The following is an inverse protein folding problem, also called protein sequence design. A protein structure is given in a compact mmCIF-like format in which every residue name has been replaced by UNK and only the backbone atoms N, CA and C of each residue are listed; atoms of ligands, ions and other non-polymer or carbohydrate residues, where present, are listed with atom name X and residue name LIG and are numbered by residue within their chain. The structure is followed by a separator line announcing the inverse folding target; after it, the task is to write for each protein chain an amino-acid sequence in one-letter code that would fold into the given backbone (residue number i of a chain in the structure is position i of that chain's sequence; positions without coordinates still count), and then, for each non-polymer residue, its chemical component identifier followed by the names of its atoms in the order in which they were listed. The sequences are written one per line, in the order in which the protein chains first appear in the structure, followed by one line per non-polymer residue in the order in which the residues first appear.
data_IF_261558427924
#
_entry.id   IF_261558427924
#
_cell.length_a   1.000
_cell.length_b   1.000
_cell.length_c   1.000
_cell.angle_alpha   90.00
_cell.angle_beta   90.00
_cell.angle_gamma   90.00
#
_symmetry.space_group_name_H-M   'P 1'
#
loop_
_entity.id
_entity.type
_entity.pdbx_description
1 polymer ?
#
# COMPACT_ATOMS: atom_id res chain seq x y z
N UNK A 1 -10.56 14.38 8.33
CA UNK A 1 -10.41 15.07 9.34
C UNK A 1 -10.63 14.37 10.59
N UNK A 2 -10.68 12.64 10.75
CA UNK A 2 -10.51 12.17 11.61
C UNK A 2 -9.59 12.54 12.50
N UNK A 3 -8.19 12.63 12.35
CA UNK A 3 -7.31 13.47 13.10
C UNK A 3 -7.82 14.49 13.94
N UNK A 4 -8.21 15.36 13.32
CA UNK A 4 -8.92 16.86 14.04
C UNK A 4 -9.80 16.52 14.99
N UNK A 5 -10.55 15.50 14.41
CA UNK A 5 -11.28 15.32 15.78
C UNK A 5 -11.62 14.48 16.92
N UNK A 6 -10.04 13.89 16.76
CA UNK A 6 -9.70 13.51 18.26
C UNK A 6 -8.63 14.22 18.78
N UNK A 7 -7.95 15.06 17.76
CA UNK A 7 -7.00 15.86 18.72
C UNK A 7 -7.17 16.95 19.26
N UNK A 8 -8.15 17.80 18.73
CA UNK A 8 -9.01 18.88 19.35
C UNK A 8 -9.49 18.71 20.61
N UNK A 9 -10.52 17.73 20.93
CA UNK A 9 -10.79 16.88 22.57
C UNK A 9 -9.41 17.16 23.41
N UNK A 10 -8.07 16.01 22.90
CA UNK A 10 -7.15 15.52 23.29
C UNK A 10 -6.47 16.39 24.23
N UNK A 11 -6.28 17.74 23.38
CA UNK A 11 -5.82 18.87 23.44
C UNK A 11 -6.48 19.91 24.40
N UNK A 12 -7.72 19.79 24.53
CA UNK A 12 -8.68 20.37 25.60
C UNK A 12 -8.60 19.74 27.05
N UNK A 13 -7.91 18.47 27.08
CA UNK A 13 -8.00 17.81 28.36
C UNK A 13 -9.22 16.71 28.41
N UNK A 14 -9.62 16.07 27.13
CA UNK A 14 -11.27 16.06 27.19
C UNK A 14 -10.97 14.40 26.26
N UNK A 15 -11.78 13.59 26.70
CA UNK A 15 -12.02 12.11 26.09
C UNK A 15 -12.78 11.45 25.94
N UNK A 16 -13.84 12.51 24.59
CA UNK A 16 -15.55 12.25 24.62
C UNK A 16 -15.39 10.67 23.66
N UNK A 17 -14.19 10.41 23.73
CA UNK A 17 -14.39 8.76 22.99
C UNK A 17 -14.03 8.26 23.99
N UNK A 18 -14.27 7.00 23.69
CA UNK A 18 -13.21 5.70 24.40
C UNK A 18 -11.87 4.63 23.98
N UNK A 19 -12.83 4.88 22.22
CA UNK A 19 -12.15 4.33 21.44
C UNK A 19 -11.75 5.56 20.37
N UNK A 20 -10.51 5.23 19.55
CA UNK A 20 -10.04 6.12 18.71
C UNK A 20 -9.74 5.29 17.01
N UNK A 21 -10.17 5.65 16.21
CA UNK A 21 -9.77 4.75 14.89
C UNK A 21 -8.45 5.88 14.48
N UNK A 22 -7.41 5.19 13.97
CA UNK A 22 -6.45 6.33 13.14
C UNK A 22 -5.33 5.29 12.52
N UNK A 23 -4.69 5.69 11.69
CA UNK A 23 -3.52 5.63 11.31
C UNK A 23 -2.47 5.72 12.05
N UNK A 24 -1.72 4.73 11.66
CA UNK A 24 -0.59 4.17 12.75
C UNK A 24 0.50 5.26 12.64
N UNK A 25 0.74 6.10 11.45
CA UNK A 25 1.15 7.59 11.76
C UNK A 25 0.94 8.84 12.45
N UNK A 26 -0.22 8.57 12.79
CA UNK A 26 -1.09 9.15 13.68
C UNK A 26 -0.31 9.45 15.18
N UNK A 27 0.18 7.86 16.03
CA UNK A 27 0.79 7.65 16.84
C UNK A 27 1.71 8.21 17.47
N UNK A 28 2.39 9.22 16.62
CA UNK A 28 3.49 10.07 17.38
C UNK A 28 3.00 11.54 18.23
N UNK A 29 2.04 11.74 17.49
CA UNK A 29 0.91 13.19 17.76
C UNK A 29 -0.15 12.41 19.32
N UNK A 30 -0.62 11.18 19.08
CA UNK A 30 -1.72 10.65 19.43
C UNK A 30 -1.50 9.97 20.70
N UNK A 31 -0.31 9.44 21.03
CA UNK A 31 0.65 8.77 22.39
C UNK A 31 0.59 9.36 23.53
N UNK A 32 0.35 10.60 23.31
CA UNK A 32 0.38 10.81 24.94
C UNK A 32 -1.02 10.70 25.16
N UNK A 33 -1.99 10.90 24.80
CA UNK A 33 -3.39 11.26 25.14
C UNK A 33 -3.72 9.18 25.37
N UNK A 34 -3.31 8.55 24.53
CA UNK A 34 -3.57 6.93 24.54
C UNK A 34 -3.07 6.44 25.44
N UNK A 35 -4.00 5.12 25.94
CA UNK A 35 -3.81 4.05 26.77
C UNK A 35 -2.77 2.88 26.77
N UNK A 36 -1.59 3.33 26.66
CA UNK A 36 -0.72 1.51 25.96
C UNK A 36 -1.81 0.30 26.04
N UNK A 37 -1.70 -0.57 25.17
CA UNK A 37 -2.31 -1.87 25.44
C UNK A 37 -1.51 -2.53 26.33
N UNK A 38 -2.60 -3.21 27.15
CA UNK A 38 -1.76 -3.80 28.47
C UNK A 38 -1.73 -5.36 28.20
N UNK A 39 -0.29 -5.85 28.72
CA UNK A 39 0.28 -6.68 28.43
C UNK A 39 -0.64 -8.35 28.65
N UNK A 40 -1.66 -8.26 28.91
CA UNK A 40 -2.90 -9.21 28.87
C UNK A 40 -2.97 -9.52 27.35
N UNK A 41 -3.33 -8.14 27.03
CA UNK A 41 -4.51 -8.15 25.75
C UNK A 41 -2.89 -8.32 24.17
N UNK A 42 -1.85 -8.32 24.47
CA UNK A 42 -0.17 -8.40 23.85
C UNK A 42 -0.41 -9.80 23.84
N UNK A 43 -0.40 -10.21 24.58
CA UNK A 43 0.02 -11.72 24.90
C UNK A 43 -1.37 -12.61 24.34
N UNK A 44 -1.89 -12.24 23.86
CA UNK A 44 -3.50 -12.99 23.57
C UNK A 44 -3.09 -13.64 22.18
N UNK A 45 -3.77 -15.04 21.74
CA UNK A 45 -3.51 -15.47 20.57
C UNK A 45 -3.64 -14.92 19.59
N UNK A 46 -4.78 -13.96 19.19
CA UNK A 46 -4.84 -13.09 17.94
C UNK A 46 -3.80 -12.01 17.91
N UNK A 47 -3.42 -11.76 19.12
CA UNK A 47 -2.75 -10.32 18.79
C UNK A 47 -1.04 -11.16 17.83
N UNK A 48 -0.60 -12.65 18.91
CA UNK A 48 0.30 -13.19 18.13
C UNK A 48 0.89 -13.57 16.98
N UNK A 49 -0.54 -13.61 16.29
CA UNK A 49 -0.97 -13.91 14.66
C UNK A 49 -0.91 -12.74 14.31
N UNK A 50 -0.56 -11.25 14.53
CA UNK A 50 -0.56 -10.20 13.57
C UNK A 50 0.64 -10.49 13.26
N UNK A 51 0.72 -9.86 11.92
CA UNK A 51 2.39 -9.67 11.40
C UNK A 51 3.03 -8.76 12.07
N UNK A 52 4.89 -9.26 11.90
CA UNK A 52 5.20 -8.23 12.98
C UNK A 52 5.60 -6.80 12.46
N UNK A 53 5.33 -6.60 11.18
CA UNK A 53 5.29 -5.36 10.61
C UNK A 53 4.25 -4.22 10.88
N UNK A 54 2.97 -5.26 11.02
CA UNK A 54 1.69 -4.70 11.68
C UNK A 54 1.98 -4.09 13.04
N UNK A 55 2.74 -5.35 14.15
CA UNK A 55 2.95 -5.25 15.14
C UNK A 55 4.13 -3.87 15.79
N UNK A 56 5.21 -3.40 14.67
CA UNK A 56 6.05 -2.45 14.74
C UNK A 56 5.26 -1.39 14.50
N UNK A 57 4.67 -1.22 13.21
CA UNK A 57 3.55 0.59 12.97
C UNK A 57 2.72 1.00 14.49
N UNK A 58 2.00 0.07 14.79
CA UNK A 58 1.46 -0.09 16.06
C UNK A 58 1.77 0.39 17.47
N UNK A 59 3.42 -0.09 17.45
CA UNK A 59 4.18 -0.08 18.60
C UNK A 59 4.75 1.64 18.73
N UNK A 60 5.35 2.11 19.91
CA UNK A 60 6.41 3.29 20.02
C UNK A 60 7.15 3.13 21.01
N UNK A 61 8.55 3.13 20.67
CA UNK A 61 9.74 2.45 21.66
C UNK A 61 9.74 1.43 22.60
N UNK A 62 8.62 0.59 21.70
CA UNK A 62 9.10 -0.88 22.32
C UNK A 62 8.15 -1.71 23.20
N UNK A 63 6.59 -0.28 22.77
CA UNK A 63 5.41 -0.68 23.80
C UNK A 63 3.88 0.32 22.49
N UNK A 64 3.10 -1.24 22.46
CA UNK A 64 2.23 -1.05 21.44
C UNK A 64 1.31 -0.35 22.76
N UNK A 65 0.73 0.82 21.54
CA UNK A 65 0.33 2.17 21.82
C UNK A 65 -1.36 2.11 21.02
N UNK A 66 -1.35 1.22 19.63
CA UNK A 66 -2.83 0.67 18.65
C UNK A 66 -2.55 -0.46 19.24
N UNK A 67 -4.04 -0.95 18.68
CA UNK A 67 -4.25 -1.71 18.93
C UNK A 67 -4.72 -2.35 17.47
N UNK A 68 -3.50 -3.07 16.54
CA UNK A 68 -3.82 -3.28 14.57
C UNK A 68 -5.55 -4.09 14.40
N UNK A 69 -6.15 -3.22 13.68
CA UNK A 69 -7.37 -3.35 13.02
C UNK A 69 -7.42 -4.29 11.32
N UNK A 70 -6.54 -3.73 10.82
CA UNK A 70 -6.24 -3.62 9.26
C UNK A 70 -5.04 -4.08 8.92
N UNK A 71 -5.00 -4.32 7.65
CA UNK A 71 -3.26 -4.93 7.05
C UNK A 71 -3.22 -4.27 5.63
N UNK A 72 -3.00 -2.83 5.84
CA UNK A 72 -2.90 -2.18 4.38
C UNK A 72 -1.55 -2.19 3.80
N UNK A 73 -1.48 -2.56 2.84
CA UNK A 73 -0.08 -2.81 2.02
C UNK A 73 -0.28 -1.90 0.19
N UNK A 74 0.68 -1.54 -0.21
CA UNK A 74 1.03 -2.05 -1.61
C UNK A 74 1.38 -2.95 -2.42
N UNK A 75 0.84 -3.05 -3.11
CA UNK A 75 1.11 -4.36 -4.90
C UNK A 75 0.48 -4.53 -5.81
N UNK A 76 1.07 -4.76 -6.24
CA UNK A 76 1.20 -4.90 -8.03
C UNK A 76 -0.20 -5.53 -8.70
N UNK A 77 -1.20 -5.23 -8.71
CA UNK A 77 -2.23 -5.76 -9.45
C UNK A 77 -1.88 -6.02 -10.66
N UNK A 78 -2.59 -6.82 -11.61
CA UNK A 78 -2.60 -7.18 -13.08
C UNK A 78 -3.36 -7.76 -13.73
N UNK A 79 -3.75 -7.75 -15.07
CA UNK A 79 -4.98 -8.60 -15.81
C UNK A 79 -3.67 -9.65 -16.01
N UNK A 80 -4.17 -10.25 -15.61
CA UNK A 80 -3.41 -12.16 -15.77
C UNK A 80 -3.81 -12.90 -16.97
N UNK A 81 -5.28 -12.58 -17.33
CA UNK A 81 -5.95 -13.07 -18.54
C UNK A 81 -4.74 -12.23 -19.83
N UNK A 82 -4.70 -11.06 -20.07
CA UNK A 82 -3.37 -10.26 -20.67
C UNK A 82 -1.83 -10.88 -20.69
N UNK A 83 -1.66 -10.50 -19.88
CA UNK A 83 0.02 -11.30 -19.08
C UNK A 83 0.45 -12.25 -19.86
N UNK A 84 -0.81 -13.80 -19.44
CA UNK A 84 -0.41 -14.57 -19.55
C UNK A 84 -0.95 -15.35 -21.25
N UNK A 85 -1.63 -14.27 -22.02
CA UNK A 85 -2.23 -14.35 -23.33
C UNK A 85 -1.23 -14.75 -24.33
N UNK A 86 -1.28 -15.83 -25.30
CA UNK A 86 -0.15 -16.13 -26.19
C UNK A 86 -0.05 -15.87 -26.99
N UNK A 87 -0.85 -15.11 -27.94
CA UNK A 87 -1.20 -14.25 -28.53
C UNK A 87 -0.42 -12.54 -28.39
N UNK A 88 -0.93 -12.24 -27.41
CA UNK A 88 -0.21 -11.37 -26.61
C UNK A 88 1.24 -10.72 -26.19
N UNK A 89 1.70 -12.40 -25.84
CA UNK A 89 3.30 -12.77 -25.54
C UNK A 89 3.88 -12.37 -26.70
N UNK A 90 3.10 -13.48 -28.01
CA UNK A 90 3.91 -13.34 -29.29
C UNK A 90 3.96 -11.70 -29.96
N UNK A 91 3.23 -11.04 -29.78
CA UNK A 91 3.01 -9.96 -30.44
C UNK A 91 4.02 -8.87 -29.67
N UNK A 92 3.60 -8.93 -28.59
CA UNK A 92 4.95 -8.06 -27.88
C UNK A 92 6.19 -8.36 -28.26
N UNK A 93 6.59 -9.58 -27.74
CA UNK A 93 8.00 -10.34 -28.09
C UNK A 93 8.35 -9.62 -29.66
N UNK A 94 7.27 -9.98 -30.30
CA UNK A 94 8.06 -9.55 -32.18
C UNK A 94 7.91 -8.06 -32.24
N UNK A 95 7.50 -6.96 -31.59
CA UNK A 95 7.28 -5.61 -31.34
C UNK A 95 8.84 -4.83 -30.52
N UNK A 96 8.69 -5.67 -29.80
CA UNK A 96 9.76 -5.02 -28.68
C UNK A 96 11.13 -5.82 -28.40
N UNK A 97 11.38 -7.29 -29.03
CA UNK A 97 12.05 -8.11 -28.70
C UNK A 97 12.40 -8.65 -27.53
N UNK A 98 11.30 -8.59 -26.77
CA UNK A 98 11.45 -8.94 -24.85
C UNK A 98 10.14 -9.68 -24.55
N UNK A 99 10.02 -10.60 -23.59
CA UNK A 99 9.06 -11.66 -23.23
C UNK A 99 7.93 -10.36 -22.06
N UNK A 100 6.83 -10.55 -22.73
CA UNK A 100 5.89 -10.63 -22.02
C UNK A 100 5.86 -11.37 -20.63
N UNK A 101 6.03 -10.61 -19.21
CA UNK A 101 5.85 -11.02 -18.16
C UNK A 101 5.50 -10.22 -17.16
N UNK A 102 4.87 -10.67 -15.88
CA UNK A 102 4.66 -9.71 -14.66
C UNK A 102 5.78 -8.79 -14.95
N UNK A 103 5.98 -7.25 -14.25
CA UNK A 103 7.27 -6.43 -14.20
C UNK A 103 7.79 -6.76 -13.27
N UNK A 104 9.10 -6.89 -13.05
CA UNK A 104 9.97 -6.81 -12.14
C UNK A 104 10.52 -5.61 -12.02
N UNK A 105 10.25 -4.91 -12.50
CA UNK A 105 11.07 -3.28 -12.20
C UNK A 105 9.91 -2.60 -12.75
N UNK A 106 10.14 -1.35 -12.15
CA UNK A 106 9.31 -0.07 -12.82
C UNK A 106 9.24 0.47 -14.33
N UNK A 107 10.50 0.44 -15.01
CA UNK A 107 10.60 0.57 -16.60
C UNK A 107 9.91 -0.49 -17.10
N UNK A 108 10.19 -1.68 -16.78
CA UNK A 108 9.20 -3.06 -17.31
C UNK A 108 7.98 -2.87 -17.12
N UNK A 109 7.70 -2.49 -16.06
CA UNK A 109 5.80 -1.77 -15.92
C UNK A 109 5.63 -0.89 -16.98
N UNK A 110 6.63 0.32 -17.36
CA UNK A 110 6.01 1.20 -17.61
C UNK A 110 6.07 1.14 -19.46
N UNK A 111 7.61 -0.24 -19.89
CA UNK A 111 7.20 -0.47 -21.15
C UNK A 111 5.88 -1.37 -21.74
N UNK A 112 5.65 -2.41 -20.37
CA UNK A 112 4.43 -3.20 -20.82
C UNK A 112 3.29 -2.29 -20.80
N UNK A 113 2.89 -1.40 -19.85
CA UNK A 113 1.83 -0.32 -19.82
C UNK A 113 1.60 0.73 -20.97
N UNK A 114 2.89 0.98 -21.41
CA UNK A 114 2.56 1.96 -22.66
C UNK A 114 2.52 0.92 -24.35
N UNK A 115 2.88 -0.20 -24.12
CA UNK A 115 1.86 -1.42 -24.97
C UNK A 115 0.83 -1.36 -25.18
N UNK A 116 0.29 -1.59 -23.79
CA UNK A 116 -1.03 -2.25 -23.71
C UNK A 116 -1.95 -0.82 -23.93
N UNK A 117 -1.28 0.05 -23.77
CA UNK A 117 -2.19 1.40 -23.48
C UNK A 117 -3.07 1.87 -25.27
N UNK A 118 -4.77 2.81 -24.61
CA UNK A 118 -5.44 2.89 -25.57
C UNK A 118 -5.09 1.47 -27.01
N UNK A 119 -5.70 0.98 -26.84
CA UNK A 119 -6.10 -0.33 -27.78
C UNK A 119 -7.45 -1.43 -26.96
N UNK A 120 -8.68 -1.71 -27.80
CA UNK A 120 -9.71 -2.55 -26.83
C UNK A 120 -8.99 -4.34 -26.91
N UNK A 121 -8.40 -4.57 -26.02
CA UNK A 121 -7.31 -5.65 -26.20
C UNK A 121 -8.25 -7.00 -25.73
N UNK A 122 -9.70 -6.54 -24.79
CA UNK A 122 -10.28 -7.59 -24.54
C UNK A 122 -11.79 -7.48 -25.34
N UNK A 123 -12.08 -6.87 -26.03
CA UNK A 123 -13.05 -6.65 -27.56
C UNK A 123 -13.80 -6.80 -26.67
N UNK A 124 -14.03 -5.71 -25.59
CA UNK A 124 -15.89 -5.59 -25.59
C UNK A 124 -16.27 -4.19 -26.26
N UNK A 125 -15.24 -3.01 -26.95
CA UNK A 125 -15.80 -2.32 -27.70
C UNK A 125 -15.64 -0.85 -27.33
N UNK A 126 -14.72 -1.17 -26.19
CA UNK A 126 -14.09 0.58 -25.47
C UNK A 126 -12.86 0.22 -25.69
N UNK A 127 -11.67 1.25 -25.12
CA UNK A 127 -10.29 0.85 -24.71
C UNK A 127 -9.91 0.88 -23.54
N UNK A 128 -8.89 0.09 -23.50
CA UNK A 128 -8.59 -0.05 -22.28
C UNK A 128 -6.72 1.12 -22.01
N UNK A 129 -6.82 0.61 -20.90
CA UNK A 129 -5.05 1.59 -20.39
C UNK A 129 -4.24 1.13 -19.77
N UNK A 130 -3.12 1.54 -19.77
CA UNK A 130 -1.90 0.53 -19.24
C UNK A 130 -2.02 0.96 -17.71
N UNK A 131 -2.14 2.09 -17.00
CA UNK A 131 -2.49 1.54 -15.50
C UNK A 131 -3.76 2.22 -14.78
N UNK A 132 -3.78 2.02 -13.70
CA UNK A 132 -4.46 2.93 -12.68
C UNK A 132 -3.96 3.31 -11.48
N UNK A 133 -3.56 4.32 -11.04
CA UNK A 133 -3.07 4.81 -9.89
C UNK A 133 -3.45 6.21 -9.05
N UNK A 134 -3.26 5.78 -8.27
CA UNK A 134 -3.58 7.58 -7.50
C UNK A 134 -2.36 8.37 -7.23
N UNK A 135 -3.17 9.13 -8.14
CA UNK A 135 -2.44 10.16 -8.70
C UNK A 135 -2.78 11.41 -7.80
N UNK A 136 -3.99 11.61 -7.35
CA UNK A 136 -5.16 12.41 -7.27
C UNK A 136 -3.98 13.59 -6.27
N UNK A 137 -3.91 14.86 -6.16
CA UNK A 137 -3.83 15.17 -4.57
C UNK A 137 -4.25 15.50 -3.49
N UNK A 138 -4.20 14.07 -2.60
CA UNK A 138 -5.10 13.97 -1.74
C UNK A 138 -4.31 13.53 -0.55
N UNK A 139 -4.88 12.94 0.49
CA UNK A 139 -4.55 12.17 1.67
C UNK A 139 -3.37 11.14 1.36
N UNK A 140 -3.42 10.36 0.52
CA UNK A 140 -3.12 8.77 -0.03
C UNK A 140 -1.74 9.05 -0.99
N UNK A 141 -2.03 10.11 -2.16
CA UNK A 141 -1.10 10.56 -2.91
C UNK A 141 0.62 10.09 -2.63
N UNK A 142 0.59 10.68 -1.54
CA UNK A 142 2.06 10.32 -0.95
C UNK A 142 2.76 9.22 -0.55
N UNK A 143 1.52 8.43 -0.43
CA UNK A 143 1.88 7.07 -0.09
C UNK A 143 2.21 5.87 -1.69
N UNK A 144 1.32 6.49 -2.42
CA UNK A 144 1.94 6.16 -4.00
C UNK A 144 3.07 6.67 -4.47
N UNK A 145 3.19 7.25 -4.26
CA UNK A 145 5.11 8.32 -4.52
C UNK A 145 6.07 7.36 -3.52
N UNK A 146 5.68 7.22 -2.16
CA UNK A 146 6.83 6.18 -1.68
C UNK A 146 6.88 4.97 -2.56
N UNK A 147 5.80 4.72 -2.13
CA UNK A 147 5.77 3.11 -2.84
C UNK A 147 6.71 2.96 -4.02
N UNK A 148 6.68 3.75 -5.00
CA UNK A 148 7.45 4.25 -6.33
C UNK A 148 8.89 4.47 -5.67
N UNK A 149 9.17 5.01 -4.71
CA UNK A 149 10.62 6.34 -4.57
C UNK A 149 11.17 5.14 -4.06
N UNK A 150 10.74 3.62 -2.84
CA UNK A 150 11.70 3.10 -2.13
C UNK A 150 12.49 2.05 -3.05
N UNK A 151 12.27 1.72 -4.16
CA UNK A 151 12.49 0.60 -5.21
C UNK A 151 14.34 1.68 -5.68
N UNK A 152 14.37 3.39 -5.93
CA UNK A 152 15.29 3.67 -6.22
C UNK A 152 15.79 4.31 -4.89
N UNK A 153 15.66 4.38 -3.49
CA UNK A 153 16.02 5.26 -2.78
C UNK A 153 16.21 4.59 -1.85
N UNK A 154 15.67 3.35 -1.27
CA UNK A 154 16.33 2.76 -0.22
C UNK A 154 17.35 1.70 -0.67
N UNK A 155 18.57 1.98 -0.50
CA UNK A 155 19.36 1.10 -0.54
C UNK A 155 19.90 0.15 0.73
N UNK A 156 20.06 -1.17 0.31
CA UNK A 156 20.04 -2.05 1.63
C UNK A 156 21.46 -1.52 2.59
N UNK A 157 22.43 -1.98 1.78
CA UNK A 157 23.82 -1.25 1.96
C UNK A 157 24.19 0.25 2.42
N UNK A 158 22.90 1.34 2.68
CA UNK A 158 23.75 2.46 3.23
C UNK A 158 22.37 2.57 4.29
N UNK A 159 23.34 2.65 5.67
CA UNK A 159 22.28 2.93 6.75
C UNK A 159 21.58 4.14 7.11
N UNK A 160 20.84 4.20 8.04
CA UNK A 160 20.07 5.82 8.08
C UNK A 160 18.52 6.04 7.71
N UNK A 161 17.69 6.83 7.70
CA UNK A 161 16.55 7.06 7.39
C UNK A 161 15.99 7.24 6.06
N UNK A 162 15.17 6.76 5.09
CA UNK A 162 14.68 7.63 4.20
C UNK A 162 14.66 8.73 3.67
N UNK A 163 13.68 9.03 5.13
CA UNK A 163 12.93 10.37 4.72
C UNK A 163 14.14 11.63 5.08
N UNK A 164 14.41 11.45 6.01
CA UNK A 164 15.76 12.04 6.81
C UNK A 164 17.00 11.48 6.77
N UNK A 165 17.93 12.40 6.57
CA UNK A 165 19.34 11.88 7.24
C UNK A 165 19.04 11.47 8.87
N UNK A 166 19.32 10.59 9.45
CA UNK A 166 19.32 10.62 10.99
C UNK A 166 20.52 11.07 11.74
N UNK A 167 21.39 11.72 11.40
CA UNK A 167 22.60 12.33 12.23
C UNK A 167 22.06 13.65 12.58
N UNK A 168 22.12 14.23 10.80
CA UNK A 168 21.95 16.13 10.46
C UNK A 168 20.20 16.46 10.15
N UNK A 169 19.28 15.53 10.60
CA UNK A 169 17.61 15.56 9.65
C UNK A 169 17.65 16.43 8.51
N UNK A 170 18.47 16.07 7.67
CA UNK A 170 18.57 17.05 6.57
C UNK A 170 17.20 16.23 5.45
N UNK A 171 16.43 16.55 5.05
CA UNK A 171 15.46 15.76 4.15
C UNK A 171 16.08 15.06 2.72
N UNK A 172 16.12 13.95 2.44
CA UNK A 172 16.03 13.17 1.69
C UNK A 172 15.06 12.84 0.57
N UNK A 173 14.57 13.34 0.60
CA UNK A 173 12.99 13.47 -0.35
C UNK A 173 13.41 14.29 -1.79
N UNK A 174 14.49 14.97 -1.94
CA UNK A 174 15.04 15.93 -2.83
C UNK A 174 16.28 15.13 -3.68
N UNK A 175 16.59 13.88 -3.21
CA UNK A 175 17.57 13.23 -3.42
C UNK A 175 17.29 12.34 -5.08
N UNK A 176 18.70 12.51 -5.47
CA UNK A 176 18.42 11.43 -7.08
C UNK A 176 17.40 10.47 -6.99
N UNK A 177 17.43 9.50 -6.18
CA UNK A 177 16.67 8.45 -6.82
C UNK A 177 14.93 8.51 -6.25
N UNK A 178 15.00 9.85 -5.26
CA UNK A 178 13.35 10.49 -5.49
C UNK A 178 13.00 11.02 -6.75
N UNK A 179 14.16 11.71 -7.44
CA UNK A 179 14.15 12.59 -8.60
C UNK A 179 13.45 11.66 -9.36
N UNK A 180 14.13 10.80 -9.71
CA UNK A 180 14.12 9.44 -10.67
C UNK A 180 12.94 9.16 -10.56
N UNK A 181 12.45 8.70 -9.09
CA UNK A 181 10.99 7.89 -9.19
C UNK A 181 9.73 9.04 -9.33
N UNK A 182 10.21 10.57 -9.23
CA UNK A 182 9.44 10.84 -9.92
C UNK A 182 9.22 11.08 -10.99
N UNK A 183 10.14 11.28 -12.13
CA UNK A 183 10.62 11.33 -13.70
C UNK A 183 9.76 10.22 -14.26
N UNK A 184 9.97 8.75 -13.01
CA UNK A 184 9.08 7.76 -13.84
C UNK A 184 7.81 7.80 -13.65
N UNK A 185 7.56 8.17 -12.60
CA UNK A 185 5.61 8.86 -12.42
C UNK A 185 4.89 9.72 -12.85
N UNK A 186 5.68 10.74 -13.35
CA UNK A 186 5.52 11.81 -14.75
C UNK A 186 5.40 10.77 -16.25
N UNK A 187 6.31 10.50 -16.74
CA UNK A 187 6.21 9.10 -17.79
C UNK A 187 4.97 8.28 -17.82
N UNK A 188 4.70 7.46 -16.27
CA UNK A 188 3.11 6.78 -16.43
C UNK A 188 1.99 7.27 -16.27
N UNK A 189 1.90 8.48 -16.63
CA UNK A 189 0.42 9.81 -17.06
C UNK A 189 0.18 9.68 -18.02
N UNK A 190 1.42 9.01 -19.12
CA UNK A 190 0.88 8.75 -20.64
C UNK A 190 0.18 7.25 -20.71
N UNK A 191 0.04 6.89 -19.71
CA UNK A 191 -0.57 5.56 -19.77
C UNK A 191 -1.72 4.95 -19.21
N UNK A 192 -2.49 6.36 -18.16
CA UNK A 192 -3.73 5.83 -17.31
C UNK A 192 -5.07 6.32 -18.27
N UNK A 193 -5.99 5.81 -17.90
CA UNK A 193 -7.32 6.48 -18.82
C UNK A 193 -7.49 8.40 -18.78
N UNK A 194 -8.15 8.79 -19.49
CA UNK A 194 -8.15 10.04 -19.77
C UNK A 194 -9.01 10.47 -18.36
N UNK A 195 -8.18 11.34 -17.73
CA UNK A 195 -8.17 11.95 -16.68
C UNK A 195 -7.68 11.94 -15.09
N UNK A 196 -7.30 10.33 -15.71
CA UNK A 196 -6.23 9.44 -14.73
C UNK A 196 -4.76 10.31 -13.66
N UNK A 197 -4.97 11.42 -14.10
CA UNK A 197 -3.81 12.29 -13.04
C UNK A 197 -4.73 12.84 -12.21
N UNK A 198 -5.98 12.82 -12.46
CA UNK A 198 -7.14 12.92 -10.81
C UNK A 198 -7.92 11.79 -10.43
N UNK A 199 -7.27 10.62 -10.95
CA UNK A 199 -8.11 9.51 -9.67
C UNK A 199 -7.04 9.38 -8.32
N UNK A 200 -8.22 9.42 -7.05
CA UNK A 200 -7.96 9.19 -5.89
C UNK A 200 -8.12 7.21 -5.92
N UNK A 201 -8.55 7.08 -4.62
CA UNK A 201 -8.33 5.44 -4.19
C UNK A 201 -9.73 5.05 -5.04
N UNK A 202 -10.67 5.47 -4.38
CA UNK A 202 -12.12 5.32 -5.22
C UNK A 202 -11.85 5.05 -7.18
N UNK A 203 -11.28 5.96 -7.59
CA UNK A 203 -11.47 5.79 -8.79
C UNK A 203 -10.76 4.66 -9.96
N UNK A 204 -9.85 5.01 -8.96
CA UNK A 204 -8.65 3.59 -9.22
C UNK A 204 -8.97 2.28 -9.03
N UNK A 205 -9.56 2.21 -7.71
CA UNK A 205 -10.49 0.72 -7.46
C UNK A 205 -11.22 0.68 -8.60
N UNK A 206 -12.36 1.57 -9.03
CA UNK A 206 -13.12 1.21 -9.51
C UNK A 206 -13.04 1.30 -11.27
N UNK A 207 -11.68 1.75 -11.70
CA UNK A 207 -10.93 1.88 -12.77
C UNK A 207 -10.43 -0.14 -13.41
N UNK A 208 -9.71 -0.21 -12.16
CA UNK A 208 -9.17 -1.65 -12.07
C UNK A 208 -10.13 -2.67 -12.08
N UNK A 209 -11.06 -2.86 -10.90
CA UNK A 209 -12.09 -3.71 -10.87
C UNK A 209 -13.31 -3.91 -11.69
N UNK A 210 -13.28 -2.60 -12.48
CA UNK A 210 -14.05 -2.29 -13.96
C UNK A 210 -13.36 -3.04 -15.43
N UNK A 211 -12.04 -3.61 -15.43
CA UNK A 211 -11.45 -3.96 -16.52
C UNK A 211 -10.64 -3.14 -17.31
N UNK A 212 -10.54 -2.11 -16.94
CA UNK A 212 -10.48 -0.75 -17.57
C UNK A 212 -8.87 -0.75 -17.79
N UNK A 213 -7.90 -1.17 -16.67
CA UNK A 213 -6.50 -1.39 -17.11
C UNK A 213 -5.82 -1.71 -17.08
N UNK A 214 -4.85 -2.61 -17.48
CA UNK A 214 -3.92 -3.54 -17.22
C UNK A 214 -3.64 -4.06 -16.40
N UNK A 215 -2.76 -2.44 -15.08
CA UNK A 215 -2.30 -2.81 -13.76
C UNK A 215 -2.68 -1.55 -13.23
N UNK A 216 -2.73 -1.85 -12.04
CA UNK A 216 -3.10 -1.48 -10.43
C UNK A 216 -1.97 -1.42 -9.57
N UNK A 217 -1.75 -0.30 -8.82
CA UNK A 217 -0.75 -0.59 -7.40
C UNK A 217 -1.47 0.51 -6.39
N UNK A 218 -2.37 -0.22 -5.67
CA UNK A 218 -2.87 0.78 -4.65
C UNK A 218 -3.26 -0.72 -3.23
N UNK A 219 -3.99 -0.29 -2.32
CA UNK A 219 -4.58 -1.15 -1.46
C UNK A 219 -4.96 -2.26 -1.89
N UNK A 220 -5.56 -3.29 -1.04
CA UNK A 220 -6.55 -4.65 -1.42
C UNK A 220 -7.37 -4.70 -2.27
N UNK A 221 -8.12 -3.33 -1.37
CA UNK A 221 -9.60 -2.91 -1.78
C UNK A 221 -9.78 -3.28 -3.49
N UNK A 222 -8.90 -2.76 -4.47
CA UNK A 222 -9.07 -2.69 -5.53
C UNK A 222 -8.78 -4.15 -6.58
N UNK A 223 -7.88 -5.48 -5.41
CA UNK A 223 -7.91 -6.67 -6.17
C UNK A 223 -9.50 -6.86 -5.84
N UNK A 224 -10.13 -6.63 -4.44
CA UNK A 224 -11.20 -7.36 -4.14
C UNK A 224 -12.47 -6.88 -4.96
N UNK A 225 -12.46 -5.74 -5.51
CA UNK A 225 -13.26 -5.54 -6.41
C UNK A 225 -13.48 -5.94 -7.70
N UNK A 226 -11.89 -6.22 -8.04
CA UNK A 226 -11.84 -7.33 -9.33
C UNK A 226 -12.13 -8.56 -9.35
N UNK A 227 -12.25 -9.30 -8.10
CA UNK A 227 -12.31 -10.54 -7.81
C UNK A 227 -14.20 -10.63 -7.35
N UNK A 228 -14.70 -9.62 -7.02
CA UNK A 228 -16.02 -9.46 -6.67
C UNK A 228 -17.42 -10.21 -7.77
N UNK A 229 -18.17 -10.89 -7.27
CA UNK A 229 -19.35 -10.99 -8.49
C UNK A 229 -19.61 -10.11 -8.89
N UNK A 230 -19.59 -10.22 -10.38
CA UNK A 230 -20.28 -9.14 -11.36
C UNK A 230 -19.26 -8.30 -11.77
N UNK A 231 -17.91 -8.52 -11.26
CA UNK A 231 -16.72 -7.69 -12.22
C UNK A 231 -16.95 -8.60 -13.08
N UNK A 232 -16.48 -7.74 -14.57
CA UNK A 232 -16.16 -8.54 -15.64
C UNK A 232 -14.25 -9.23 -15.48
N UNK A 233 -13.47 -8.49 -14.60
CA UNK A 233 -12.54 -9.78 -14.78
C UNK A 233 -12.46 -10.29 -13.59
N UNK A 234 -13.33 -11.43 -12.93
CA UNK A 234 -13.59 -11.62 -11.40
C UNK A 234 -12.65 -13.05 -12.26
N UNK A 235 -11.73 -13.52 -11.49
CA UNK A 235 -10.92 -14.62 -11.90
C UNK A 235 -9.62 -14.45 -13.05
N UNK A 236 -9.27 -13.16 -13.45
CA UNK A 236 -9.01 -12.94 -14.27
C UNK A 236 -7.40 -12.05 -13.93
N UNK A 237 -7.18 -11.64 -12.72
CA UNK A 237 -6.36 -10.92 -12.38
C UNK A 237 -5.14 -11.66 -11.10
N UNK A 238 -3.80 -11.38 -11.02
CA UNK A 238 -2.77 -11.70 -10.30
C UNK A 238 -2.48 -10.73 -9.80
N UNK A 239 -1.59 -11.33 -8.29
CA UNK A 239 -0.99 -10.36 -7.66
C UNK A 239 0.38 -10.40 -7.62
N UNK A 240 1.10 -9.66 -7.58
CA UNK A 240 2.72 -9.75 -7.69
C UNK A 240 3.30 -8.82 -6.40
N UNK A 241 4.35 -8.32 -5.72
CA UNK A 241 5.59 -7.90 -5.53
C UNK A 241 5.62 -6.52 -6.25
N UNK A 242 5.21 -5.00 -5.51
CA UNK A 242 5.62 -4.07 -6.47
C UNK A 242 7.16 -3.98 -7.30
N UNK A 243 7.01 -3.26 -7.87
CA UNK A 243 8.70 -3.96 -9.23
C UNK A 243 9.43 -2.94 -8.26
N UNK A 244 10.43 -3.13 -8.65
CA UNK A 244 11.70 -2.98 -7.90
C UNK A 244 12.46 -1.79 -9.23
N UNK A 245 14.03 -1.90 -8.96
CA UNK A 245 14.49 -1.03 -9.98
C UNK A 245 15.66 -1.59 -10.39
N UNK A 246 16.61 -1.63 -11.47
CA UNK A 246 17.72 -2.01 -11.75
C UNK A 246 18.70 -1.28 -10.91
N UNK A 247 18.63 0.09 -10.54
CA UNK A 247 19.55 0.59 -9.83
C UNK A 247 19.27 1.19 -8.49
N UNK A 248 20.16 1.68 -7.95
CA UNK A 248 19.90 2.43 -6.41
C UNK A 248 20.24 3.20 -6.19
N UNK A 249 20.30 4.32 -5.52
CA UNK A 249 20.91 5.39 -4.95
C UNK A 249 21.46 5.15 -3.75
N UNK A 250 22.98 5.41 -3.81
CA UNK A 250 23.71 4.99 -2.67
C UNK A 250 24.15 6.32 -2.48
N UNK A 251 23.59 6.90 -1.36
CA UNK A 251 23.98 8.58 -0.74
C UNK A 251 25.27 8.25 -0.12
N UNK A 252 26.02 7.68 0.56
CA UNK A 252 27.17 7.79 0.84
C UNK A 252 28.46 7.61 -0.22
N UNK A 253 28.29 7.18 -0.90
CA UNK A 253 29.18 7.24 -2.37
C UNK A 253 28.77 8.05 -3.18
N UNK A 254 27.94 8.97 -3.59
CA UNK A 254 27.39 9.61 -3.71
C UNK A 254 26.90 9.38 -5.35
N UNK A 255 26.31 8.03 -5.76
CA UNK A 255 26.65 7.21 -6.90
C UNK A 255 25.31 6.09 -7.11
N UNK A 256 24.91 5.91 -8.33
CA UNK A 256 23.86 5.03 -8.82
C UNK A 256 25.07 3.72 -8.39
N UNK A 257 24.38 3.02 -7.93
CA UNK A 257 24.54 0.99 -7.99
C UNK A 257 23.94 0.47 -8.79
N UNK A 258 24.75 0.02 -10.12
CA UNK A 258 23.89 -0.94 -11.01
C UNK A 258 23.35 -2.08 -10.41
N UNK A 259 22.47 -2.46 -9.85
CA UNK A 259 21.87 -3.90 -8.70
C UNK A 259 20.33 -3.61 -8.93
N UNK A 260 19.92 -4.91 -8.68
CA UNK A 260 18.43 -4.77 -8.70
C UNK A 260 18.02 -4.43 -7.21
N UNK A 261 17.18 -4.06 -7.15
CA UNK A 261 17.18 -3.00 -5.66
C UNK A 261 14.83 -3.34 -5.67
N UNK A 262 14.77 -4.20 -4.78
CA UNK A 262 12.89 -4.01 -4.60
C UNK A 262 12.82 -3.47 -2.55
N UNK A 263 12.25 -2.67 -2.54
CA UNK A 263 12.02 -2.46 -0.62
C UNK A 263 10.32 -2.10 -1.01
N UNK A 264 9.88 -3.06 -0.26
CA UNK A 264 8.51 -2.53 0.26
C UNK A 264 8.14 -1.18 0.93
N UNK A 265 7.54 -0.62 0.68
CA UNK A 265 6.72 1.07 1.72
C UNK A 265 5.61 -0.07 2.36
N UNK A 266 6.05 0.09 3.58
CA UNK A 266 4.87 -0.75 4.46
C UNK A 266 4.03 0.66 5.16
N UNK A 267 2.78 0.20 3.88
CA UNK A 267 1.54 1.73 4.03
C UNK A 267 1.41 1.82 5.71
N UNK A 268 0.08 2.02 6.13
CA UNK A 268 -0.50 2.11 7.66
C UNK A 268 -1.18 0.83 7.71
N UNK A 269 -1.59 0.38 8.25
CA UNK A 269 -3.04 -0.16 8.52
C UNK A 269 -3.73 0.62 9.62
N UNK A 270 -5.07 0.28 9.37
CA UNK A 270 -6.08 1.07 10.42
C UNK A 270 -5.47 0.94 11.75
N UNK A 271 -5.55 1.34 12.55
CA UNK A 271 -5.39 0.80 14.15
C UNK A 271 -6.19 1.48 15.02
N UNK A 272 -6.82 1.06 15.99
CA UNK A 272 -7.76 1.46 17.28
C UNK A 272 -6.66 1.67 18.54
N UNK A 273 -7.15 3.06 19.33
CA UNK A 273 -6.29 2.55 20.33
C UNK A 273 -7.59 3.10 21.61
N UNK A 274 -7.16 3.19 22.75
CA UNK A 274 -8.14 3.45 23.80
C UNK A 274 -7.84 4.78 24.40
N UNK A 275 -8.40 5.85 24.58
CA UNK A 275 -8.18 7.27 24.87
C UNK A 275 -7.53 6.89 26.58
N UNK A 276 -6.80 7.40 26.99
CA UNK A 276 -5.69 7.51 28.69
C UNK A 276 -6.93 8.04 29.27
N UNK A 277 -7.91 9.14 29.26
CA UNK A 277 -8.94 9.69 29.70
C UNK A 277 -10.11 8.68 29.80
N UNK A 278 -10.02 7.87 28.94
CA UNK A 278 -11.09 6.88 29.15
C UNK A 278 -11.66 6.51 30.76
N UNK A 279 -12.86 6.14 31.04
CA UNK A 279 -13.06 5.73 32.40
C UNK A 279 -13.75 4.42 31.96
N UNK A 280 -13.19 3.47 31.00
CA UNK A 280 -14.13 2.10 30.60
C UNK A 280 -13.01 1.29 30.06
N UNK A 281 -11.62 1.71 30.65
CA UNK A 281 -10.58 0.99 29.60
C UNK A 281 -10.64 -0.37 29.53
N UNK A 282 -10.87 -1.09 30.19
CA UNK A 282 -11.03 -2.90 30.52
C UNK A 282 -12.01 -3.02 29.37
N UNK A 283 -13.54 -2.42 29.57
CA UNK A 283 -14.15 -2.25 28.55
C UNK A 283 -13.86 -2.27 26.63
N UNK A 284 -13.02 -1.17 26.75
CA UNK A 284 -12.37 -0.73 25.70
C UNK A 284 -11.80 -1.76 24.71
N UNK A 285 -10.60 -1.88 25.47
CA UNK A 285 -9.87 -3.03 25.62
C UNK A 285 -10.25 -4.60 24.93
N UNK A 286 -11.58 -5.13 25.60
CA UNK A 286 -12.18 -6.11 25.56
C UNK A 286 -12.73 -6.77 24.29
N UNK A 287 -13.49 -4.62 24.26
CA UNK A 287 -14.33 -4.52 22.58
C UNK A 287 -13.28 -4.68 21.38
N UNK A 288 -12.33 -4.34 21.73
CA UNK A 288 -10.97 -4.58 20.46
C UNK A 288 -10.84 -5.88 20.69
N UNK A 289 -10.88 -6.51 21.43
CA UNK A 289 -10.37 -7.85 21.17
C UNK A 289 -11.34 -8.75 20.52
N UNK A 290 -12.90 -9.04 20.72
CA UNK A 290 -13.71 -9.09 20.30
C UNK A 290 -13.84 -8.49 18.83
N UNK A 291 -13.65 -7.18 18.37
CA UNK A 291 -13.88 -6.99 17.20
C UNK A 291 -13.12 -7.62 16.52
N UNK A 292 -11.71 -7.77 16.85
CA UNK A 292 -10.44 -8.26 15.81
C UNK A 292 -10.13 -10.09 16.16
N UNK A 293 -11.51 -10.59 17.12
CA UNK A 293 -11.12 -11.89 17.07
C UNK A 293 -10.92 -12.62 15.40
N UNK A 294 -10.71 -14.02 15.63
CA UNK A 294 -10.35 -14.89 14.42
C UNK A 294 -11.87 -14.69 13.67
N UNK A 295 -12.85 -15.25 13.74
CA UNK A 295 -14.26 -14.90 13.33
C UNK A 295 -14.37 -13.70 13.41
N UNK A 296 -14.49 -12.78 13.88
CA UNK A 296 -14.88 -11.46 13.22
C UNK A 296 -14.21 -10.77 12.14
N UNK A 297 -12.80 -10.86 12.12
CA UNK A 297 -11.75 -10.44 11.73
C UNK A 297 -11.49 -11.45 10.34
N UNK A 298 -11.83 -12.81 10.21
CA UNK A 298 -12.27 -13.68 9.21
C UNK A 298 -13.20 -12.98 8.31
N UNK A 299 -14.56 -12.79 8.71
CA UNK A 299 -15.36 -12.29 8.34
C UNK A 299 -15.20 -10.88 7.29
N UNK A 300 -14.45 -9.93 8.81
CA UNK A 300 -14.69 -8.61 7.61
C UNK A 300 -13.46 -8.83 6.70
N UNK A 301 -12.61 -9.44 6.16
CA UNK A 301 -11.51 -9.65 5.06
C UNK A 301 -12.69 -10.35 3.99
N UNK A 302 -13.54 -11.44 4.61
CA UNK A 302 -14.52 -12.32 3.22
C UNK A 302 -15.05 -10.87 2.48
N UNK A 303 -15.32 -9.90 3.35
CA UNK A 303 -15.91 -8.90 2.69
C UNK A 303 -15.61 -7.63 2.17
N UNK A 304 -14.48 -7.60 2.43
CA UNK A 304 -13.04 -6.66 1.42
C UNK A 304 -12.94 -5.62 1.77
N UNK A 305 -15.11 -5.10 1.12
CA UNK A 305 -15.09 -3.68 0.26
C UNK A 305 -15.09 -2.70 1.17
N UNK A 306 -14.23 -2.82 2.72
CA UNK A 306 -14.75 -1.93 3.56
C UNK A 306 -13.39 -1.59 4.23
N UNK A 307 -12.49 -2.00 3.18
CA UNK A 307 -10.81 -1.50 3.70
C UNK A 307 -10.41 -2.45 5.32
N UNK A 308 -11.02 -3.39 5.38
CA UNK A 308 -10.22 -4.71 5.90
C UNK A 308 -9.45 -5.71 5.30
N UNK A 309 -8.22 -5.52 5.30
CA UNK A 309 -7.34 -6.33 4.48
C UNK A 309 -6.58 -7.54 5.68
N UNK A 310 -5.72 -7.98 4.95
CA UNK A 310 -5.25 -9.16 5.91
C UNK A 310 -3.87 -8.94 6.43
N UNK A 311 -3.69 -9.07 8.02
CA UNK A 311 -2.45 -8.96 8.51
C UNK A 311 -2.37 -9.89 9.65
N UNK A 312 -3.15 -10.59 9.46
CA UNK A 312 -2.49 -11.92 10.45
C UNK A 312 -1.95 -12.92 9.39
N UNK A 313 -1.15 -13.55 10.14
CA UNK A 313 -0.75 -14.98 9.18
C UNK A 313 -1.34 -15.98 9.08
N UNK A 314 -2.37 -15.98 9.94
CA UNK A 314 -3.67 -16.94 9.31
C UNK A 314 -4.32 -16.36 7.83
N UNK A 315 -4.20 -15.13 7.97
CA UNK A 315 -4.78 -14.81 6.65
C UNK A 315 -4.29 -15.35 5.27
N UNK A 316 -3.19 -15.48 5.30
CA UNK A 316 -2.24 -15.99 4.14
C UNK A 316 -2.76 -17.12 3.33
N UNK A 317 -3.70 -17.86 3.72
CA UNK A 317 -4.41 -19.34 3.59
C UNK A 317 -5.25 -19.45 2.18
N UNK A 318 -5.18 -19.45 1.48
CA UNK A 318 -6.18 -19.70 0.37
C UNK A 318 -7.05 -19.59 0.32
N UNK A 319 -7.41 -21.24 1.41
CA UNK A 319 -8.79 -21.42 1.22
C UNK A 319 -9.80 -20.33 1.99
N UNK A 320 -9.35 -19.57 2.67
CA UNK A 320 -10.16 -18.42 3.06
C UNK A 320 -10.93 -18.22 2.05
N UNK A 321 -10.17 -17.60 0.70
CA UNK A 321 -11.09 -16.69 -0.41
C UNK A 321 -11.23 -17.76 -1.35
N UNK A 322 -10.98 -18.81 -1.29
CA UNK A 322 -11.79 -19.97 -2.15
C UNK A 322 -13.39 -20.33 -1.51
N UNK A 323 -12.81 -20.37 -0.23
CA UNK A 323 -14.20 -21.06 0.61
C UNK A 323 -15.13 -19.83 0.77
N UNK A 324 -15.01 -18.78 1.42
CA UNK A 324 -15.73 -17.80 1.37
C UNK A 324 -16.10 -16.34 0.33
N UNK A 325 -14.99 -16.94 -0.36
CA UNK A 325 -15.37 -15.34 -1.84
C UNK A 325 -15.67 -15.75 -2.98
N UNK A 326 -15.14 -17.49 -3.34
CA UNK A 326 -15.30 -17.98 -4.36
C UNK A 326 -14.80 -17.64 -5.28
N UNK A 327 -13.14 -17.24 -5.11
CA UNK A 327 -12.11 -17.25 -6.20
C UNK A 327 -11.59 -18.42 -6.69
N UNK A 328 -11.19 -18.28 -7.55
CA UNK A 328 -9.90 -20.03 -8.51
C UNK A 328 -9.32 -19.86 -7.01
N UNK A 329 -8.70 -21.31 -7.42
CA UNK A 329 -7.47 -22.09 -6.03
C UNK A 329 -6.18 -21.48 -6.68
N UNK A 330 -5.97 -21.10 -7.81
CA UNK A 330 -4.44 -20.68 -8.70
C UNK A 330 -4.10 -19.01 -8.00
N UNK A 331 -5.42 -18.19 -8.57
CA UNK A 331 -5.23 -16.82 -8.07
C UNK A 331 -5.13 -16.66 -6.11
N UNK A 332 -6.11 -17.30 -5.37
CA UNK A 332 -6.17 -17.05 -4.02
C UNK A 332 -4.80 -17.61 -3.45
N UNK A 333 -4.00 -18.31 -3.88
CA UNK A 333 -2.66 -19.04 -3.80
C UNK A 333 -1.68 -18.22 -4.41
N UNK A 334 -1.55 -17.52 -5.58
CA UNK A 334 -0.65 -16.35 -5.97
C UNK A 334 -0.96 -14.80 -4.59
N UNK A 335 -2.50 -14.64 -4.90
CA UNK A 335 -2.33 -13.58 -3.87
C UNK A 335 -1.92 -13.95 -2.27
N UNK A 336 -2.11 -15.24 -1.76
CA UNK A 336 -1.28 -15.45 -0.73
C UNK A 336 0.26 -15.87 -0.57
N UNK A 337 0.68 -16.07 -1.68
CA UNK A 337 1.95 -15.85 -1.82
C UNK A 337 2.77 -14.80 -1.79
N UNK A 338 2.22 -13.70 -2.65
CA UNK A 338 2.41 -12.32 -2.60
C UNK A 338 2.55 -11.89 -0.67
N UNK A 339 1.40 -12.24 -0.83
CA UNK A 339 1.21 -11.34 0.77
C UNK A 339 2.72 -12.05 1.58
N UNK A 340 3.09 -13.15 1.52
CA UNK A 340 3.54 -13.68 2.67
C UNK A 340 5.10 -13.16 2.01
N UNK A 341 5.55 -13.37 0.77
CA UNK A 341 6.61 -13.08 0.17
C UNK A 341 6.56 -10.77 0.31
N UNK A 342 6.05 -10.08 0.68
CA UNK A 342 6.04 -8.67 1.20
C UNK A 342 6.39 -8.98 2.82
N UNK A 343 5.74 -9.80 3.84
CA UNK A 343 6.08 -9.67 5.05
C UNK A 343 6.97 -10.46 5.49
N UNK A 344 7.05 -11.61 4.78
CA UNK A 344 8.50 -12.61 5.09
C UNK A 344 10.32 -11.94 4.39
N UNK A 345 9.97 -11.91 3.20
CA UNK A 345 11.29 -12.07 2.92
C UNK A 345 11.69 -10.79 2.33
N UNK A 346 10.87 -9.87 2.41
CA UNK A 346 11.54 -7.89 2.80
C UNK A 346 12.27 -8.17 3.73
N UNK A 347 13.08 -7.22 4.21
CA UNK A 347 13.97 -7.00 5.08
C UNK A 347 14.36 -5.75 4.78
N UNK A 348 14.11 -5.21 3.91
CA UNK A 348 14.94 -3.66 3.08
C UNK A 348 13.40 -2.93 3.35
N UNK A 349 12.70 -2.71 4.16
CA UNK A 349 11.51 -2.06 4.46
C UNK A 349 11.32 -0.68 5.05
N UNK A 350 10.94 0.15 4.22
CA UNK A 350 10.34 1.74 4.94
C UNK A 350 9.08 1.83 5.20
N UNK A 351 9.46 2.14 6.75
CA UNK A 351 7.90 2.64 7.73
C UNK A 351 6.99 3.82 7.22
N UNK A 352 6.16 3.90 7.32
CA UNK A 352 6.10 5.88 7.79
C UNK A 352 6.40 6.21 8.41
N UNK A 353 6.23 7.57 8.09
CA UNK A 353 6.83 8.79 8.74
C UNK A 353 5.88 9.27 10.09
N UNK A 354 6.61 8.87 11.07
CA UNK A 354 6.10 8.90 12.76
C UNK A 354 6.63 10.08 13.14
N UNK A 355 6.52 11.88 12.70
CA UNK A 355 7.33 12.72 13.14
C UNK A 355 6.14 13.80 13.83
N UNK A 356 6.15 15.01 14.28
CA UNK A 356 5.12 15.95 14.52
C UNK A 356 5.02 16.58 13.45
N UNK A 357 3.55 16.76 12.90
CA UNK A 357 3.43 17.91 11.24
C UNK A 357 3.67 16.71 10.42
N UNK A 358 3.51 15.41 10.31
CA UNK A 358 3.32 14.56 9.23
C UNK A 358 2.98 14.94 8.17
N UNK A 359 1.26 15.50 8.78
CA UNK A 359 0.38 15.67 7.40
C UNK A 359 1.20 17.12 6.82
N UNK A 360 1.61 18.36 7.62
CA UNK A 360 2.15 19.14 6.85
C UNK A 360 2.59 19.30 5.60
N UNK A 361 3.74 18.01 6.27
CA UNK A 361 5.15 16.99 5.77
C UNK A 361 4.75 16.43 4.20
N UNK A 362 3.52 15.34 4.29
CA UNK A 362 3.07 14.89 3.33
C UNK A 362 1.79 15.56 2.46
N UNK A 363 1.37 17.07 2.53
CA UNK A 363 0.63 17.80 1.85
C UNK A 363 1.63 18.83 1.33
N UNK A 364 2.70 18.60 1.49
CA UNK A 364 3.95 19.61 0.91
C UNK A 364 4.39 18.74 -0.56
N UNK A 365 4.73 17.68 0.10
CA UNK A 365 5.34 16.50 -0.94
C UNK A 365 3.99 15.89 -1.67
N UNK A 366 2.70 15.67 -1.82
CA UNK A 366 2.03 15.41 -2.16
C UNK A 366 1.40 16.80 -3.03
N UNK A 367 1.54 18.30 -2.67
CA UNK A 367 1.62 19.51 -3.62
C UNK A 367 2.33 19.24 -4.51
N UNK A 368 4.12 18.86 -4.65
CA UNK A 368 5.19 18.69 -5.58
C UNK A 368 4.89 18.14 -6.25
N UNK A 369 4.64 17.21 -6.13
CA UNK A 369 4.37 15.76 -6.67
C UNK A 369 3.78 16.02 -8.45
N UNK A 370 1.99 16.49 -7.30
CA UNK A 370 0.85 16.97 -8.52
C UNK A 370 1.50 17.71 -9.66
N UNK A 371 2.41 18.98 -8.75
CA UNK A 371 2.87 20.03 -10.13
C UNK A 371 3.28 19.44 -10.70
N UNK A 372 4.54 18.34 -10.45
CA UNK A 372 4.91 17.35 -11.85
C UNK A 372 4.36 16.78 -12.25
N UNK A 373 3.47 16.29 -12.02
CA UNK A 373 2.09 14.80 -12.92
C UNK A 373 1.57 16.05 -13.53
N UNK A 374 1.38 17.37 -13.11
CA UNK A 374 0.59 18.14 -13.82
C UNK A 374 1.46 18.44 -15.43
N UNK A 375 2.73 18.46 -15.08
CA UNK A 375 3.46 19.55 -16.42
C UNK A 375 3.92 20.56 -15.65
N UNK A 376 3.71 21.12 -14.70
CA UNK A 376 3.45 22.41 -14.42
C UNK A 376 4.99 23.07 -13.62
N UNK A 377 6.07 22.06 -13.75
CA UNK A 377 7.52 21.97 -13.03
C UNK A 377 8.47 21.57 -13.99
#
# INVERSE_FOLDING_TARGET
DLYSKAMVPFQAGQAPYDIVFGFSNFIRDWMQYLEPVPAKYVEMRQMKDVTQSHIDVASWDGQMIQYPIDGDRHYLKYRKDVIDNPEYQAKYKAETGKELRVPQTWKEYAEIAAFFNGWDWDNDGELEYGSAEVMKKDDLMYAAFYSRSVAYSKNPRTPGGFFFDLETMEPLINGPGFVEALTDWVEATKYVPPGGINFGLGDEINSFGGGQTLFSFSWDDAFVAAMEDGSPIKNKVGAAPLPGSDRVWNRVSGAWEETYNQAPFIVWGWAAAVAKKSKNHEMAFDYLCFFANDANHQADIAIGRFGVNPFKKSDFVPEIYVERQGWDEQIAKEYSETLIEMEEKSTNRVFPLRVPGVFQFNSALATGAAKALAGQM
#
